data_IF_978208552876
#
_entry.id   IF_978208552876
#
_cell.length_a   1.000
_cell.length_b   1.000
_cell.length_c   1.000
_cell.angle_alpha   90.00
_cell.angle_beta   90.00
_cell.angle_gamma   90.00
#
_symmetry.space_group_name_H-M   'P 1'
#
loop_
_entity.id
_entity.type
_entity.pdbx_description
1 polymer ?
#
# COMPACT_ATOMS: atom_id res chain seq x y z
N UNK A 1 1.00 6.36 0.32
CA UNK A 1 0.31 7.13 -0.05
C UNK A 1 0.81 8.30 -1.01
N UNK A 2 2.21 8.87 -1.31
CA UNK A 2 2.54 9.48 -2.18
C UNK A 2 2.98 8.81 -3.85
N UNK A 3 2.81 7.28 -3.72
CA UNK A 3 2.59 6.91 -4.82
C UNK A 3 1.15 6.89 -5.14
N UNK A 4 -0.12 6.38 -4.42
CA UNK A 4 -1.08 6.79 -5.20
C UNK A 4 -1.16 7.92 -5.20
N UNK A 5 -1.25 9.49 -4.68
CA UNK A 5 -1.32 10.67 -5.28
C UNK A 5 -0.94 10.78 -6.37
N UNK A 6 0.15 10.68 -6.95
CA UNK A 6 1.00 10.46 -7.96
C UNK A 6 -0.06 9.86 -9.23
N UNK A 7 -0.18 8.85 -8.72
CA UNK A 7 -0.95 8.13 -10.08
C UNK A 7 -2.19 8.30 -10.20
N UNK A 8 -3.10 9.48 -9.10
CA UNK A 8 -4.33 10.15 -8.85
C UNK A 8 -4.18 11.58 -10.03
N UNK A 9 -2.63 12.02 -9.87
CA UNK A 9 -2.45 13.41 -10.18
C UNK A 9 -2.27 13.18 -11.95
N UNK A 10 -1.56 12.43 -12.49
CA UNK A 10 -1.28 12.10 -13.72
C UNK A 10 -2.62 11.58 -14.53
N UNK A 11 -2.45 12.03 -15.79
CA UNK A 11 -3.53 11.32 -17.08
C UNK A 11 -3.62 10.07 -17.03
N UNK A 12 -5.17 9.50 -17.21
CA UNK A 12 -5.01 7.80 -16.78
C UNK A 12 -4.47 7.12 -17.90
N UNK A 13 -4.41 7.61 -19.00
CA UNK A 13 -3.54 7.03 -20.11
C UNK A 13 -1.94 7.29 -19.74
N UNK A 14 -1.27 8.05 -19.33
CA UNK A 14 -0.27 7.37 -19.09
C UNK A 14 0.21 7.26 -18.20
N UNK A 15 -0.48 7.16 -16.65
CA UNK A 15 -0.24 6.26 -15.65
C UNK A 15 -0.58 5.17 -16.09
N UNK A 16 -1.83 4.47 -16.71
CA UNK A 16 -1.44 2.96 -17.77
C UNK A 16 -0.10 2.74 -18.04
N UNK A 17 0.26 3.71 -18.91
CA UNK A 17 1.89 3.50 -19.90
C UNK A 17 2.56 3.15 -18.86
N UNK A 18 2.85 3.64 -17.82
CA UNK A 18 3.66 3.38 -16.73
C UNK A 18 3.43 2.40 -15.87
N UNK A 19 2.54 1.79 -15.98
CA UNK A 19 2.09 0.22 -15.57
C UNK A 19 2.71 -1.04 -15.84
N UNK A 20 3.03 -0.98 -17.21
CA UNK A 20 3.28 -1.82 -18.30
C UNK A 20 4.71 -2.31 -17.69
N UNK A 21 5.68 -0.89 -18.00
CA UNK A 21 6.48 -1.57 -17.90
C UNK A 21 7.32 -1.74 -16.12
N UNK A 22 6.23 -0.73 -15.04
CA UNK A 22 6.57 -1.15 -13.77
C UNK A 22 5.90 -3.04 -13.48
N UNK A 23 5.30 -3.17 -14.38
CA UNK A 23 4.79 -5.11 -14.04
C UNK A 23 6.20 -5.80 -14.63
N UNK A 24 7.01 -5.31 -15.46
CA UNK A 24 7.72 -6.20 -16.16
C UNK A 24 9.23 -6.10 -15.14
N UNK A 25 9.31 -5.08 -14.35
CA UNK A 25 10.54 -4.88 -13.68
C UNK A 25 10.43 -6.10 -12.19
N UNK A 26 11.84 -6.43 -12.38
CA UNK A 26 11.63 -7.96 -11.31
C UNK A 26 11.90 -7.28 -9.49
N UNK A 27 11.33 -8.30 -9.15
CA UNK A 27 11.47 -9.04 -7.71
C UNK A 27 10.57 -7.33 -6.75
N UNK A 28 11.45 -6.05 -7.03
CA UNK A 28 10.34 -4.87 -6.07
C UNK A 28 9.31 -4.48 -6.72
N UNK A 29 9.08 -4.64 -7.92
CA UNK A 29 8.32 -3.55 -8.39
C UNK A 29 6.39 -4.10 -8.33
N UNK A 30 6.10 -4.84 -8.07
CA UNK A 30 4.93 -6.00 -8.23
C UNK A 30 3.91 -4.60 -6.98
N UNK A 31 4.36 -4.79 -5.92
CA UNK A 31 3.57 -3.86 -4.50
C UNK A 31 3.58 -2.58 -5.79
N UNK A 32 4.65 -1.82 -5.58
CA UNK A 32 4.72 -0.24 -6.70
C UNK A 32 3.72 -0.97 -8.04
N UNK A 33 3.61 -1.33 -8.43
CA UNK A 33 2.14 -2.22 -9.30
C UNK A 33 0.91 -1.91 -8.92
N UNK A 34 0.98 -2.99 -8.16
CA UNK A 34 -0.56 -2.86 -7.34
C UNK A 34 -0.40 -1.73 -6.33
N UNK A 35 -0.07 -0.63 -5.82
CA UNK A 35 -0.67 0.44 -5.39
C UNK A 35 -0.46 1.22 -6.90
N UNK A 36 -0.06 1.26 -8.00
CA UNK A 36 -0.96 2.22 -8.67
C UNK A 36 -2.01 1.56 -9.62
N UNK A 37 -2.12 0.41 -9.66
CA UNK A 37 -3.68 -0.18 -10.30
C UNK A 37 -4.65 0.16 -9.25
N UNK A 38 -4.39 -0.01 -8.05
CA UNK A 38 -5.26 0.57 -6.50
C UNK A 38 -6.08 1.91 -6.98
N UNK A 39 -5.36 2.65 -7.56
CA UNK A 39 -5.33 4.38 -7.79
C UNK A 39 -6.33 4.37 -9.36
N UNK A 40 -5.56 3.30 -9.97
CA UNK A 40 -6.51 3.82 -11.38
C UNK A 40 -8.19 2.93 -11.09
N UNK A 41 -8.34 1.79 -10.51
CA UNK A 41 -9.54 1.42 -10.16
C UNK A 41 -9.94 0.63 -11.80
N UNK A 42 -9.65 1.32 -12.54
CA UNK A 42 -10.31 0.52 -14.03
C UNK A 42 -8.39 0.39 -15.12
N UNK A 43 -8.43 -0.72 -15.28
CA UNK A 43 -7.05 -0.97 -15.89
C UNK A 43 -7.85 -2.01 -17.30
N UNK A 44 -6.92 -0.89 -18.19
CA UNK A 44 -6.94 -1.91 -19.47
C UNK A 44 -6.56 -3.66 -19.48
N UNK A 45 -7.08 -4.24 -20.06
CA UNK A 45 -6.58 -5.65 -20.44
C UNK A 45 -5.21 -6.13 -20.72
N UNK A 46 -4.81 -5.19 -21.26
CA UNK A 46 -2.93 -5.53 -21.39
C UNK A 46 -2.40 -5.51 -20.03
N UNK A 47 -2.69 -4.37 -19.32
CA UNK A 47 -1.78 -3.73 -18.10
C UNK A 47 -2.33 -4.94 -17.06
N UNK A 48 -3.19 -5.61 -16.96
CA UNK A 48 -4.23 -6.62 -16.18
C UNK A 48 -3.29 -7.49 -16.06
N UNK A 49 -2.84 -8.08 -17.43
CA UNK A 49 -2.17 -9.98 -17.93
C UNK A 49 -0.87 -9.53 -17.33
N UNK A 50 -0.26 -8.16 -17.43
CA UNK A 50 1.36 -8.24 -17.26
C UNK A 50 1.12 -8.30 -15.25
N UNK A 51 0.48 -7.43 -14.69
CA UNK A 51 0.37 -7.91 -13.52
C UNK A 51 -0.15 -8.70 -12.67
N UNK A 52 -0.82 -9.91 -13.54
CA UNK A 52 -1.61 -11.08 -13.23
C UNK A 52 -0.12 -12.28 -13.23
N UNK A 53 0.15 -12.17 -14.64
CA UNK A 53 1.86 -12.77 -14.70
C UNK A 53 2.60 -12.89 -13.80
N UNK A 54 3.09 -11.88 -12.96
CA UNK A 54 3.99 -11.80 -11.85
C UNK A 54 3.11 -12.12 -10.26
N UNK A 55 2.08 -12.04 -10.52
CA UNK A 55 1.84 -12.63 -9.39
C UNK A 55 1.38 -14.08 -8.93
N UNK A 56 2.02 -14.77 -8.32
CA UNK A 56 2.68 -16.16 -8.26
C UNK A 56 3.20 -16.74 -7.18
N UNK A 57 2.53 -17.92 -7.03
CA UNK A 57 2.60 -18.39 -5.38
C UNK A 57 4.07 -18.65 -4.70
N UNK A 58 5.01 -18.34 -5.57
CA UNK A 58 6.58 -18.25 -5.58
C UNK A 58 7.01 -16.87 -5.17
N UNK A 59 6.38 -15.78 -5.80
CA UNK A 59 6.66 -14.78 -5.55
C UNK A 59 5.91 -14.21 -3.92
N UNK A 60 4.59 -14.44 -3.45
CA UNK A 60 4.47 -14.26 -2.27
C UNK A 60 5.38 -15.58 -1.13
N UNK A 61 5.49 -16.25 -0.94
CA UNK A 61 6.46 -16.83 -0.41
C UNK A 61 7.91 -16.45 -0.32
N UNK A 62 8.10 -16.21 -1.44
CA UNK A 62 9.49 -15.33 -1.30
C UNK A 62 10.11 -13.88 -0.40
N UNK A 63 8.27 -12.75 -1.03
CA UNK A 63 8.40 -11.80 -0.52
C UNK A 63 7.19 -11.72 0.60
N UNK A 64 6.76 -12.10 1.53
CA UNK A 64 6.29 -12.10 2.82
C UNK A 64 6.07 -10.57 3.14
N UNK A 65 6.77 -9.45 3.04
CA UNK A 65 6.69 -8.25 3.67
C UNK A 65 6.17 -6.75 2.47
N UNK A 66 6.80 -8.01 1.37
CA UNK A 66 5.98 -7.00 0.06
C UNK A 66 4.37 -7.52 0.13
N UNK A 67 4.30 -8.51 0.38
CA UNK A 67 2.54 -9.16 0.31
C UNK A 67 1.73 -8.74 1.98
N UNK A 68 2.58 -7.96 2.89
CA UNK A 68 1.64 -7.25 3.74
C UNK A 68 1.82 -6.26 3.51
N UNK A 69 2.72 -5.63 2.64
CA UNK A 69 2.63 -3.96 2.38
C UNK A 69 1.06 -3.57 1.64
N UNK A 70 0.48 -4.54 0.88
CA UNK A 70 -0.22 -4.45 -0.63
C UNK A 70 -1.54 -5.12 0.54
N UNK A 71 -1.94 -5.94 1.25
CA UNK A 71 -2.78 -6.56 2.00
C UNK A 71 -3.80 -5.35 1.82
N UNK A 72 -3.82 -3.97 2.83
CA UNK A 72 -4.72 -3.10 2.98
C UNK A 72 -5.06 -2.31 1.62
N UNK A 73 -4.60 -2.87 0.41
CA UNK A 73 -5.17 -2.38 -0.64
C UNK A 73 -6.20 -3.48 -1.35
N UNK A 74 -6.09 -4.60 -0.82
CA UNK A 74 -6.47 -5.70 -1.83
C UNK A 74 -8.48 -5.41 -2.54
N UNK A 75 -9.09 -4.56 -1.53
CA UNK A 75 -10.13 -4.08 -1.73
C UNK A 75 -10.69 -3.09 -2.37
N UNK A 76 -9.32 -2.49 -2.66
CA UNK A 76 -9.10 -1.26 -3.94
C UNK A 76 -8.80 -1.63 -5.20
N UNK A 77 -8.61 -2.83 -5.67
CA UNK A 77 -7.70 -3.12 -6.49
C UNK A 77 -9.12 -3.76 -7.59
N UNK A 78 -8.22 -3.78 -9.02
CA UNK A 78 -9.72 -4.09 -9.80
C UNK A 78 -9.68 -5.38 -9.49
N UNK A 79 -11.17 -5.68 -9.81
CA UNK A 79 -11.73 -7.32 -9.02
C UNK A 79 -11.08 -8.24 -9.87
N UNK A 80 -10.35 -8.62 -11.26
CA UNK A 80 -9.96 -9.75 -11.50
C UNK A 80 -8.36 -9.44 -10.78
N UNK A 81 -7.54 -8.72 -10.54
CA UNK A 81 -6.75 -8.58 -9.48
C UNK A 81 -6.92 -8.78 -8.20
N UNK A 82 -8.21 -8.60 -7.77
CA UNK A 82 -8.67 -8.88 -6.11
C UNK A 82 -8.73 -10.53 -6.22
N UNK A 83 -9.20 -11.19 -7.25
CA UNK A 83 -9.57 -12.54 -7.31
C UNK A 83 -8.35 -13.54 -7.44
N UNK A 84 -7.14 -12.92 -8.46
CA UNK A 84 -6.16 -13.66 -8.64
C UNK A 84 -5.17 -13.34 -7.34
N UNK A 85 -5.12 -11.98 -6.97
CA UNK A 85 -4.29 -12.18 -5.29
C UNK A 85 -4.69 -13.02 -4.06
N UNK A 86 -5.87 -13.41 -3.96
CA UNK A 86 -6.76 -14.24 -3.39
C UNK A 86 -6.63 -15.55 -3.45
N UNK A 87 -6.26 -16.06 -4.90
CA UNK A 87 -6.16 -17.75 -5.27
C UNK A 87 -4.41 -17.42 -5.54
N UNK A 88 -3.80 -16.65 -5.76
CA UNK A 88 -2.17 -17.23 -5.47
C UNK A 88 -1.59 -16.94 -3.94
N UNK A 89 -2.63 -16.09 -3.11
CA UNK A 89 -1.96 -16.06 -1.87
C UNK A 89 -2.45 -17.75 -1.20
N UNK A 90 -3.46 -18.25 -1.29
CA UNK A 90 -3.99 -19.49 -1.13
C UNK A 90 -3.55 -20.36 -1.34
N UNK A 91 -3.03 -20.36 -2.82
CA UNK A 91 -1.66 -21.50 -2.91
C UNK A 91 -0.48 -21.53 -2.79
N UNK A 92 -0.25 -19.82 -2.02
CA UNK A 92 0.88 -19.91 -1.51
C UNK A 92 1.59 -20.93 -0.10
N UNK A 93 0.03 -20.28 0.58
CA UNK A 93 0.09 -20.90 2.43
C UNK A 93 -0.41 -22.33 2.37
N UNK A 94 -1.73 -22.38 1.86
CA UNK A 94 -2.11 -24.06 1.56
C UNK A 94 -3.48 -24.57 1.02
N UNK A 95 -3.53 -24.97 -0.30
CA UNK A 95 -4.86 -25.28 -0.80
C UNK A 95 -5.51 -25.89 -0.71
N UNK A 96 -5.32 -26.60 -0.09
CA UNK A 96 -6.77 -27.48 0.69
C UNK A 96 -7.17 -26.96 1.80
N UNK A 97 -6.81 -25.93 2.69
CA UNK A 97 -7.42 -25.48 3.51
C UNK A 97 -8.54 -24.29 3.42
N UNK A 98 -9.16 -24.04 3.02
CA UNK A 98 -10.26 -22.87 3.00
C UNK A 98 -10.83 -22.22 4.00
N UNK A 99 -10.87 -23.00 5.45
CA UNK A 99 -11.23 -22.12 6.34
C UNK A 99 -10.59 -21.38 6.78
N UNK A 100 -9.36 -22.27 7.18
CA UNK A 100 -8.10 -21.48 7.60
C UNK A 100 -7.37 -20.67 7.16
N UNK A 101 -7.49 -20.83 5.59
CA UNK A 101 -7.66 -19.57 4.81
C UNK A 101 -7.53 -18.47 4.76
N UNK A 102 -9.47 -18.70 4.71
CA UNK A 102 -10.62 -17.63 4.64
C UNK A 102 -10.15 -16.80 6.33
N UNK A 103 -10.21 -17.34 7.55
CA UNK A 103 -9.51 -16.79 8.54
C UNK A 103 -8.20 -16.05 8.57
N UNK A 104 -7.39 -16.50 8.23
CA UNK A 104 -6.15 -16.29 8.08
C UNK A 104 -6.19 -14.96 7.12
N UNK A 105 -6.66 -14.53 6.09
CA UNK A 105 -7.01 -13.72 5.00
C UNK A 105 -7.83 -12.59 5.94
N UNK A 106 -8.53 -12.59 6.75
CA UNK A 106 -9.66 -11.84 7.32
C UNK A 106 -8.88 -11.21 8.37
N UNK A 107 -8.14 -11.88 9.09
CA UNK A 107 -7.14 -11.10 9.93
C UNK A 107 -6.28 -10.80 9.41
N UNK A 108 -5.67 -10.76 7.98
CA UNK A 108 -4.24 -10.19 7.32
C UNK A 108 -4.78 -8.81 6.81
N UNK A 109 -6.21 -8.81 6.93
CA UNK A 109 -6.74 -7.46 6.25
C UNK A 109 -7.16 -6.63 7.68
N UNK A 110 -7.29 -6.92 8.26
CA UNK A 110 -7.89 -6.38 9.66
C UNK A 110 -7.09 -5.69 10.51
N UNK A 111 -5.47 -6.37 10.53
CA UNK A 111 -4.60 -5.89 10.86
C UNK A 111 -3.83 -4.79 10.18
N UNK A 112 -3.94 -5.01 8.99
CA UNK A 112 -3.29 -4.42 7.74
C UNK A 112 -3.89 -3.21 7.98
N UNK A 113 -4.96 -3.09 8.49
CA UNK A 113 -6.26 -1.64 8.70
C UNK A 113 -5.77 -1.13 9.42
N UNK A 114 -5.73 -1.80 11.14
CA UNK A 114 -5.68 -1.35 12.28
C UNK A 114 -4.40 -0.65 12.21
N UNK A 115 -2.88 -1.06 11.20
CA UNK A 115 -2.09 -0.54 11.33
C UNK A 115 -1.82 1.06 10.33
N UNK A 116 -2.38 0.75 9.68
CA UNK A 116 -2.41 2.04 8.68
C UNK A 116 -3.22 3.16 9.82
N UNK A 117 -3.72 2.87 10.38
CA UNK A 117 -4.60 3.68 11.10
C UNK A 117 -3.56 4.06 12.31
N UNK A 118 -2.98 3.56 12.82
CA UNK A 118 -2.24 3.82 14.06
C UNK A 118 -0.89 4.69 13.47
N UNK A 119 -0.68 4.44 12.23
CA UNK A 119 0.42 5.05 11.58
C UNK A 119 0.37 6.24 10.98
N UNK A 120 -1.30 6.96 10.85
CA UNK A 120 -1.44 7.62 10.89
C UNK A 120 -2.02 8.60 11.70
N UNK A 121 -1.86 8.19 13.06
CA UNK A 121 -2.05 8.89 14.30
C UNK A 121 -0.61 8.89 14.73
N UNK A 122 0.07 8.21 14.78
CA UNK A 122 1.39 8.73 14.78
C UNK A 122 1.76 9.51 14.25
N UNK A 123 1.70 10.12 13.31
CA UNK A 123 2.08 10.95 11.90
C UNK A 123 1.47 12.66 12.52
N UNK A 124 -0.15 12.29 12.94
CA UNK A 124 -0.61 13.58 13.27
C UNK A 124 0.09 13.50 14.74
N UNK A 125 0.65 12.76 15.76
CA UNK A 125 0.99 13.61 17.19
C UNK A 125 2.21 13.98 17.11
N UNK A 126 3.11 13.54 15.93
CA UNK A 126 4.24 14.14 15.21
C UNK A 126 4.23 15.48 14.48
N UNK A 127 3.06 16.27 14.10
CA UNK A 127 2.95 17.06 13.94
C UNK A 127 2.53 18.28 14.93
N UNK A 128 1.23 17.56 15.84
CA UNK A 128 0.97 18.51 16.92
C UNK A 128 2.53 18.64 17.76
N UNK A 129 3.21 17.61 18.60
CA UNK A 129 4.35 17.87 18.56
C UNK A 129 5.36 18.59 18.31
N UNK A 130 5.55 19.11 16.86
CA UNK A 130 6.74 20.08 16.45
C UNK A 130 5.79 20.98 16.11
N UNK A 131 4.85 21.14 16.31
CA UNK A 131 3.99 22.29 16.84
C UNK A 131 4.07 23.76 17.91
N UNK A 132 4.14 22.25 19.03
CA UNK A 132 4.18 22.32 20.48
C UNK A 132 5.33 22.88 20.97
N UNK A 133 6.54 22.07 20.50
CA UNK A 133 7.78 22.40 20.88
C UNK A 133 8.31 23.63 20.17
N UNK A 134 7.78 24.13 18.85
CA UNK A 134 8.04 25.62 18.18
C UNK A 134 7.26 26.84 19.35
N UNK A 135 6.17 26.56 19.52
CA UNK A 135 5.46 27.48 20.26
C UNK A 135 6.27 27.97 21.54
N UNK A 136 6.36 26.33 22.44
CA UNK A 136 7.53 26.59 23.78
C UNK A 136 8.92 27.27 23.37
N UNK A 137 9.29 27.30 22.57
CA UNK A 137 10.62 27.87 21.56
C UNK A 137 10.78 29.15 22.01
N UNK A 138 9.40 30.26 20.83
CA UNK A 138 9.25 31.78 20.98
C UNK A 138 8.62 32.14 22.16
N UNK A 139 8.07 31.06 23.29
CA UNK A 139 7.88 31.82 24.40
C UNK A 139 8.91 32.06 25.42
N UNK A 140 9.96 30.75 25.36
CA UNK A 140 11.05 31.00 26.23
C UNK A 140 12.20 32.46 25.22
N UNK A 141 11.98 32.60 23.94
CA UNK A 141 12.69 33.30 23.50
C UNK A 141 11.86 34.82 23.74
N UNK A 142 10.87 35.18 23.88
CA UNK A 142 10.00 36.06 24.15
C UNK A 142 10.20 36.52 25.91
N UNK A 143 10.07 35.89 26.61
CA UNK A 143 10.38 36.12 28.16
C UNK A 143 12.15 36.59 28.82
N UNK A 144 13.23 35.62 27.59
CA UNK A 144 14.37 36.23 28.09
C UNK A 144 14.85 37.45 27.54
N UNK A 145 14.10 38.27 26.47
CA UNK A 145 14.25 39.21 25.82
C UNK A 145 13.83 40.43 27.20
N UNK A 146 12.21 40.11 27.88
CA UNK A 146 12.03 41.06 28.43
C UNK A 146 12.74 40.85 29.96
N UNK A 147 13.65 40.42 30.01
CA UNK A 147 14.45 40.35 31.26
C UNK A 147 15.62 41.21 31.03
N UNK A 148 16.11 41.42 29.91
CA UNK A 148 17.41 42.36 29.63
C UNK A 148 16.70 44.15 29.31
#
# INVERSE_FOLDING_TARGET
DGVTHMAKSIHSTVAEGMLLPLSEVRHYRLPLALFWASALGNLAGVCTDGVLSRLTADFIRRNPDDVAAILPLISTLPPAVQTAFKNTLKNAINPEDEETFATLHNALIKEAGDRRRLEAEIEDLRRENATLNEEVRRSMEGQQQRQQ
#
